data_IF_363812725586
#
_entry.id   IF_363812725586
#
_cell.length_a   1.000
_cell.length_b   1.000
_cell.length_c   1.000
_cell.angle_alpha   90.00
_cell.angle_beta   90.00
_cell.angle_gamma   90.00
#
_symmetry.space_group_name_H-M   'P 1'
#
loop_
_entity.id
_entity.type
_entity.pdbx_description
1 polymer ?
#
# COMPACT_ATOMS: atom_id res chain seq x y z
N UNK A 1 -5.75 -3.38 21.27
CA UNK A 1 -7.16 -3.59 20.62
C UNK A 1 -6.36 -4.96 19.50
N UNK A 2 -6.90 -6.20 19.32
CA UNK A 2 -6.75 -7.21 18.29
C UNK A 2 -8.27 -7.02 17.23
N UNK A 3 -7.65 -7.04 15.79
CA UNK A 3 -8.44 -6.90 14.79
C UNK A 3 -9.30 -8.39 14.49
N UNK A 4 -10.43 -9.11 14.38
CA UNK A 4 -10.42 -10.43 13.89
C UNK A 4 -10.75 -10.43 12.19
N UNK A 5 -9.83 -11.55 11.58
CA UNK A 5 -9.80 -11.58 10.09
C UNK A 5 -11.06 -11.24 8.91
N UNK A 6 -12.05 -11.65 9.92
CA UNK A 6 -14.11 -11.39 9.15
C UNK A 6 -13.67 -9.36 9.13
N UNK A 7 -13.18 -8.83 10.62
CA UNK A 7 -13.70 -7.44 10.65
C UNK A 7 -12.64 -6.79 9.36
N UNK A 8 -11.68 -7.38 9.31
CA UNK A 8 -10.65 -6.66 8.34
C UNK A 8 -11.36 -6.72 7.07
N UNK A 9 -11.62 -8.25 6.57
CA UNK A 9 -12.13 -8.83 5.26
C UNK A 9 -13.74 -7.63 4.76
N UNK A 10 -14.74 -7.47 6.13
CA UNK A 10 -15.50 -6.64 6.09
C UNK A 10 -14.85 -5.11 5.67
N UNK A 11 -14.49 -4.63 5.61
CA UNK A 11 -13.68 -3.23 5.75
C UNK A 11 -13.15 -3.05 4.50
N UNK A 12 -12.45 -4.02 3.96
CA UNK A 12 -11.99 -4.33 2.61
C UNK A 12 -13.02 -4.35 1.69
N UNK A 13 -14.03 -5.46 1.77
CA UNK A 13 -15.46 -5.59 0.95
C UNK A 13 -15.53 -4.04 0.46
N UNK A 14 -16.60 -3.48 1.76
CA UNK A 14 -16.86 -2.28 2.15
C UNK A 14 -16.20 -1.43 0.86
N UNK A 15 -14.86 -1.25 1.26
CA UNK A 15 -14.04 -0.08 0.33
C UNK A 15 -14.10 -0.32 -1.47
N UNK A 16 -14.09 -1.36 -1.41
CA UNK A 16 -13.74 -2.08 -2.88
C UNK A 16 -15.68 -1.62 -3.52
N UNK A 17 -16.47 -1.96 -2.83
CA UNK A 17 -18.30 -1.15 -2.93
C UNK A 17 -17.89 0.16 -2.96
N UNK A 18 -17.49 0.84 -1.91
CA UNK A 18 -17.73 2.03 -2.43
C UNK A 18 -16.54 3.11 -2.51
N UNK A 19 -15.56 2.34 -3.58
CA UNK A 19 -15.00 3.07 -4.86
C UNK A 19 -15.42 2.55 -5.66
N UNK A 20 -16.41 1.57 -5.90
CA UNK A 20 -16.87 1.16 -7.25
C UNK A 20 -16.46 0.31 -8.25
N UNK A 21 -15.29 -0.62 -7.53
CA UNK A 21 -14.72 -1.50 -7.84
C UNK A 21 -15.33 -3.17 -7.79
N UNK A 22 -16.77 -3.01 -9.06
CA UNK A 22 -17.73 -4.24 -8.77
C UNK A 22 -17.14 -5.48 -8.94
N UNK A 23 -16.18 -5.62 -9.56
CA UNK A 23 -15.89 -7.16 -10.01
C UNK A 23 -14.87 -7.49 -9.17
N UNK A 24 -13.92 -6.85 -8.35
CA UNK A 24 -13.54 -7.15 -7.27
C UNK A 24 -13.96 -6.92 -5.81
N UNK A 25 -14.69 -6.60 -5.64
CA UNK A 25 -16.31 -6.49 -4.72
C UNK A 25 -16.54 -7.81 -4.91
N UNK A 26 -17.64 -8.14 -5.67
CA UNK A 26 -18.27 -9.77 -6.25
C UNK A 26 -17.18 -10.48 -6.05
N UNK A 27 -15.77 -10.66 -6.37
CA UNK A 27 -15.22 -11.64 -6.48
C UNK A 27 -14.54 -12.32 -4.42
N UNK A 28 -14.18 -11.07 -4.75
CA UNK A 28 -13.52 -11.10 -2.72
C UNK A 28 -14.55 -11.20 -1.26
N UNK A 29 -15.70 -10.64 -2.12
CA UNK A 29 -17.00 -11.20 -1.59
C UNK A 29 -17.47 -13.01 -1.38
N UNK A 30 -16.90 -13.35 -1.96
CA UNK A 30 -17.36 -14.70 -2.36
C UNK A 30 -16.24 -15.47 -1.64
N UNK A 31 -14.90 -14.70 -2.17
CA UNK A 31 -13.90 -15.70 -1.86
C UNK A 31 -13.17 -15.98 0.10
N UNK A 32 -13.64 -14.39 0.44
CA UNK A 32 -13.29 -13.89 1.90
C UNK A 32 -14.84 -14.47 2.24
N UNK A 33 -15.49 -15.09 2.52
CA UNK A 33 -16.66 -15.86 2.79
C UNK A 33 -17.93 -14.59 3.41
N UNK A 34 -17.87 -13.41 2.86
CA UNK A 34 -18.55 -12.25 3.82
C UNK A 34 -19.77 -12.04 4.21
N UNK A 35 -20.74 -13.29 3.58
CA UNK A 35 -22.12 -13.17 4.17
C UNK A 35 -22.13 -14.58 5.02
N UNK A 36 -20.91 -15.16 5.17
CA UNK A 36 -21.16 -16.04 6.59
C UNK A 36 -20.54 -14.98 8.17
N UNK A 37 -19.85 -14.05 7.83
CA UNK A 37 -19.46 -12.50 8.55
C UNK A 37 -20.51 -12.28 9.57
N UNK A 38 -20.35 -12.27 10.98
CA UNK A 38 -20.98 -12.17 11.82
C UNK A 38 -21.38 -10.71 12.21
N UNK A 39 -20.99 -9.53 11.05
CA UNK A 39 -20.61 -8.14 10.97
C UNK A 39 -21.89 -7.32 10.64
N UNK A 40 -22.74 -7.05 11.07
CA UNK A 40 -23.93 -5.79 10.94
C UNK A 40 -23.28 -4.61 10.17
N UNK A 41 -23.18 -4.87 8.25
CA UNK A 41 -23.02 -3.61 7.72
C UNK A 41 -23.34 -2.05 7.75
N UNK A 42 -24.92 -2.07 8.17
CA UNK A 42 -25.57 -1.30 8.80
C UNK A 42 -25.15 -0.32 10.26
N UNK A 43 -24.03 -1.13 10.66
CA UNK A 43 -23.45 0.12 11.83
C UNK A 43 -21.87 0.06 11.35
N UNK A 44 -21.32 -0.02 10.17
CA UNK A 44 -20.12 0.09 9.58
C UNK A 44 -20.16 1.58 8.94
N UNK A 45 -19.55 3.09 9.11
CA UNK A 45 -19.72 3.41 8.27
C UNK A 45 -18.99 3.79 7.05
N UNK A 46 -19.55 4.99 5.76
CA UNK A 46 -18.62 4.96 5.05
C UNK A 46 -17.32 5.60 4.86
N UNK A 47 -15.98 4.92 4.29
CA UNK A 47 -15.16 5.03 4.04
C UNK A 47 -14.66 4.93 5.53
N UNK A 48 -15.21 3.54 6.05
CA UNK A 48 -14.25 3.51 7.63
C UNK A 48 -13.12 2.49 7.52
N UNK A 49 -12.51 2.09 6.45
CA UNK A 49 -11.52 1.37 6.55
C UNK A 49 -10.36 2.70 6.23
N UNK A 50 -10.68 3.47 5.02
CA UNK A 50 -9.56 4.91 5.05
C UNK A 50 -10.14 5.43 6.15
N UNK A 51 -10.71 5.72 7.20
CA UNK A 51 -10.82 6.46 8.71
C UNK A 51 -9.95 5.73 9.26
N UNK A 52 -10.02 4.50 9.55
CA UNK A 52 -9.39 3.79 10.30
C UNK A 52 -7.21 3.72 9.89
N UNK A 53 -7.27 3.66 8.72
CA UNK A 53 -5.92 3.96 8.28
C UNK A 53 -5.22 5.00 8.36
N UNK A 54 -6.06 6.15 8.15
CA UNK A 54 -5.71 7.80 8.73
C UNK A 54 -5.37 8.02 9.84
N UNK A 55 -6.55 7.76 11.11
CA UNK A 55 -6.04 7.20 12.53
C UNK A 55 -4.56 6.52 12.39
N UNK A 56 -4.30 5.26 12.17
CA UNK A 56 -3.55 4.47 12.31
C UNK A 56 -1.87 5.23 11.84
N UNK A 57 -2.17 6.08 11.07
CA UNK A 57 -1.01 7.04 10.33
C UNK A 57 -0.63 7.94 11.50
N UNK A 58 -1.86 8.87 11.72
CA UNK A 58 -1.76 9.79 13.22
C UNK A 58 -1.37 9.25 13.90
N UNK A 59 -1.54 7.73 14.65
CA UNK A 59 -1.07 7.31 15.47
C UNK A 59 0.75 6.94 15.58
N UNK A 60 0.93 6.85 14.55
CA UNK A 60 2.43 6.38 14.45
C UNK A 60 2.84 7.74 14.36
N UNK A 61 2.66 8.82 13.47
CA UNK A 61 3.49 10.13 14.04
C UNK A 61 3.00 10.65 15.24
N UNK A 62 2.44 10.85 15.88
CA UNK A 62 2.20 10.78 17.65
C UNK A 62 3.58 9.92 18.46
N UNK A 63 3.75 8.36 17.89
CA UNK A 63 4.66 7.57 18.78
C UNK A 63 5.78 8.44 18.59
N UNK A 64 6.03 8.96 17.01
CA UNK A 64 7.81 9.02 16.74
C UNK A 64 7.69 10.55 17.09
N UNK A 65 6.83 11.36 17.83
CA UNK A 65 6.82 12.92 17.59
C UNK A 65 7.00 12.93 19.17
N UNK A 66 6.73 11.82 20.30
CA UNK A 66 6.44 11.81 21.58
C UNK A 66 8.42 11.91 21.78
N UNK A 67 9.04 12.16 22.58
CA UNK A 67 10.88 11.33 23.08
C UNK A 67 10.30 10.81 24.32
N UNK A 68 10.98 10.01 24.64
CA UNK A 68 11.35 8.60 25.67
C UNK A 68 11.29 9.35 27.20
N UNK A 69 11.10 10.98 26.83
CA UNK A 69 11.23 11.84 28.60
C UNK A 69 9.85 12.54 27.97
N UNK A 70 8.86 12.10 27.60
CA UNK A 70 7.30 12.97 26.90
C UNK A 70 7.19 14.80 26.34
N UNK A 71 8.66 15.06 25.96
CA UNK A 71 8.95 15.99 25.47
C UNK A 71 8.19 15.96 24.22
N UNK A 72 7.66 17.09 23.52
CA UNK A 72 7.28 16.76 21.91
C UNK A 72 8.40 17.53 21.26
N UNK A 73 8.77 16.72 20.11
CA UNK A 73 10.02 16.75 19.24
C UNK A 73 9.27 17.31 18.09
N UNK A 74 9.53 18.87 17.83
CA UNK A 74 8.57 19.92 17.42
C UNK A 74 8.79 20.36 16.04
N UNK A 75 9.33 18.40 14.93
CA UNK A 75 9.49 18.41 13.71
C UNK A 75 9.11 17.33 13.18
N UNK A 76 8.07 16.94 13.00
CA UNK A 76 7.85 15.61 11.98
C UNK A 76 6.63 16.00 10.99
N UNK A 77 7.39 16.42 9.58
CA UNK A 77 6.31 17.09 8.79
C UNK A 77 5.38 15.85 8.81
N UNK A 78 4.02 16.43 8.66
CA UNK A 78 2.88 15.48 8.38
C UNK A 78 3.22 14.11 7.35
N UNK A 79 3.11 13.08 8.20
CA UNK A 79 3.24 11.78 7.15
C UNK A 79 2.62 11.56 5.94
N UNK A 80 2.79 12.55 4.77
CA UNK A 80 2.32 12.33 3.32
C UNK A 80 2.11 10.49 2.66
N UNK A 81 1.48 10.83 2.99
CA UNK A 81 0.95 9.16 2.12
C UNK A 81 1.61 8.53 0.95
N UNK A 82 1.95 10.12 0.00
CA UNK A 82 3.04 10.30 -1.21
C UNK A 82 4.40 10.04 -0.53
N UNK A 83 4.78 10.40 0.41
CA UNK A 83 6.19 10.14 0.73
C UNK A 83 6.78 8.78 1.20
N UNK A 84 5.94 8.23 2.21
CA UNK A 84 5.75 6.91 2.70
C UNK A 84 5.83 5.89 1.45
N UNK A 85 5.44 6.17 0.20
CA UNK A 85 5.73 5.29 -1.10
C UNK A 85 6.90 5.55 -2.06
N UNK A 86 7.40 6.63 -1.47
CA UNK A 86 9.00 7.34 -2.43
C UNK A 86 9.78 6.84 -2.29
N UNK A 87 10.80 6.46 -2.35
CA UNK A 87 12.04 5.55 -1.63
C UNK A 87 12.85 6.97 -1.27
N UNK A 88 13.15 7.52 -2.21
CA UNK A 88 14.27 8.41 -2.46
C UNK A 88 13.73 9.64 -0.86
N UNK A 89 12.45 9.85 -0.90
CA UNK A 89 11.98 10.81 0.12
C UNK A 89 11.70 10.02 2.05
N UNK A 90 11.81 9.21 1.81
CA UNK A 90 12.37 7.89 2.58
C UNK A 90 13.42 8.04 3.81
N UNK A 91 14.43 7.79 2.12
CA UNK A 91 15.76 7.32 2.63
C UNK A 91 16.69 9.49 2.99
N UNK A 92 16.13 10.09 2.30
CA UNK A 92 16.36 11.85 2.70
C UNK A 92 16.04 12.14 4.41
N UNK A 93 14.79 11.49 4.46
CA UNK A 93 14.24 11.55 5.86
C UNK A 93 15.19 10.87 6.75
N UNK A 94 15.47 9.70 6.78
CA UNK A 94 16.56 9.13 7.35
C UNK A 94 17.87 9.46 7.73
N UNK A 95 18.19 10.07 6.34
CA UNK A 95 19.61 10.73 6.83
C UNK A 95 19.45 12.36 7.76
N UNK A 96 18.22 12.69 7.73
CA UNK A 96 17.63 14.66 8.36
C UNK A 96 17.75 14.09 9.74
N UNK A 97 16.75 12.72 9.91
CA UNK A 97 16.99 12.45 11.73
C UNK A 97 17.88 11.74 12.17
N UNK A 98 19.18 11.08 11.21
CA UNK A 98 19.69 10.68 11.73
C UNK A 98 21.32 11.97 11.94
N UNK A 99 21.13 12.96 11.34
CA UNK A 99 21.92 14.26 11.33
C UNK A 99 21.25 15.38 12.66
N UNK A 100 19.83 15.03 12.82
CA UNK A 100 19.06 15.52 14.11
C UNK A 100 19.86 14.78 15.38
N UNK A 101 19.38 13.43 15.50
CA UNK A 101 20.09 12.72 16.58
C UNK A 101 21.31 12.88 16.32
N UNK A 102 22.92 12.90 15.80
CA UNK A 102 23.91 13.48 15.91
C UNK A 102 24.07 14.91 16.73
N UNK A 103 23.43 16.11 16.06
CA UNK A 103 23.42 17.09 16.87
C UNK A 103 22.78 17.18 18.21
N UNK A 104 22.32 16.60 18.39
CA UNK A 104 21.30 16.17 19.85
C UNK A 104 22.53 15.94 20.56
N UNK A 105 23.03 14.71 20.15
CA UNK A 105 24.05 14.00 21.18
C UNK A 105 25.48 14.85 21.40
N UNK A 106 25.82 16.12 20.73
CA UNK A 106 26.77 16.52 20.89
C UNK A 106 26.54 17.88 21.85
N UNK A 107 24.98 18.19 22.02
CA UNK A 107 25.13 18.66 23.25
C UNK A 107 24.72 18.24 24.30
N UNK A 108 24.80 16.80 24.85
CA UNK A 108 24.64 16.16 26.35
C UNK A 108 26.60 15.00 26.63
N UNK A 109 27.00 15.15 25.54
CA UNK A 109 28.47 14.92 25.92
C UNK A 109 29.42 15.57 26.23
N UNK A 110 29.14 16.70 26.98
CA UNK A 110 29.61 17.07 27.92
C UNK A 110 30.21 16.70 29.67
N UNK A 111 30.10 15.97 30.21
CA UNK A 111 30.18 15.04 30.91
C UNK A 111 30.73 13.47 31.18
N UNK A 112 32.16 13.46 31.42
CA UNK A 112 32.58 11.98 31.46
C UNK A 112 32.37 10.98 32.05
N UNK A 113 32.16 9.59 31.94
CA UNK A 113 31.85 8.29 32.42
C UNK A 113 32.01 7.34 31.46
N UNK A 114 33.35 6.70 31.67
CA UNK A 114 33.38 5.65 30.97
C UNK A 114 32.45 4.50 31.44
N UNK A 115 32.03 3.08 30.20
CA UNK A 115 32.06 2.22 30.50
C UNK A 115 31.86 1.64 29.51
N UNK A 116 32.15 0.11 29.73
CA UNK A 116 32.44 -0.84 27.81
C UNK A 116 31.13 -1.89 28.12
N UNK A 117 30.81 -2.43 27.30
CA UNK A 117 30.21 -3.32 27.26
C UNK A 117 29.96 -4.52 25.56
N UNK A 118 30.67 -5.43 25.45
CA UNK A 118 30.34 -6.01 24.06
C UNK A 118 29.91 -7.07 24.28
N UNK A 119 28.93 -7.46 22.54
CA UNK A 119 28.37 -8.69 21.96
C UNK A 119 27.07 -8.84 22.63
N UNK A 120 26.38 -9.69 21.56
CA UNK A 120 25.82 -10.58 21.02
C UNK A 120 24.76 -10.89 19.68
N UNK A 121 25.46 -11.05 18.63
CA UNK A 121 24.53 -11.69 17.24
C UNK A 121 23.74 -12.75 18.25
N UNK A 122 22.45 -12.38 17.17
CA UNK A 122 21.69 -14.10 17.41
C UNK A 122 20.79 -13.67 15.96
N UNK A 123 21.50 -14.93 15.10
CA UNK A 123 20.55 -15.36 14.00
C UNK A 123 19.47 -16.01 14.68
N UNK A 124 18.18 -15.77 14.14
CA UNK A 124 16.99 -16.07 14.33
C UNK A 124 16.48 -16.73 12.75
N UNK A 125 16.14 -18.26 12.44
CA UNK A 125 15.67 -18.56 11.35
C UNK A 125 14.54 -18.52 11.12
N UNK A 126 14.37 -18.36 9.63
CA UNK A 126 12.79 -18.60 9.11
C UNK A 126 12.60 -20.27 8.28
N UNK A 127 11.20 -20.56 8.82
CA UNK A 127 10.95 -21.26 8.11
C UNK A 127 10.53 -21.09 6.99
N UNK A 128 10.96 -21.82 5.70
CA UNK A 128 9.96 -21.89 4.77
C UNK A 128 9.06 -22.50 4.75
N UNK A 129 7.95 -22.47 4.07
CA UNK A 129 6.55 -22.99 3.85
C UNK A 129 6.01 -22.59 2.31
N UNK A 130 6.89 -24.04 1.36
CA UNK A 130 6.46 -23.91 -0.15
C UNK A 130 4.75 -23.87 -0.21
N UNK A 131 4.40 -23.00 -1.21
CA UNK A 131 2.91 -22.97 -1.67
C UNK A 131 3.13 -23.23 -2.42
N UNK A 132 2.47 -24.73 -2.78
CA UNK A 132 2.33 -24.98 -4.45
C UNK A 132 1.06 -24.62 -4.60
N UNK A 133 1.49 -24.07 -5.96
CA UNK A 133 -0.04 -23.64 -6.99
C UNK A 133 -0.24 -24.08 -7.62
N UNK A 134 -1.17 -25.30 -7.70
CA UNK A 134 -1.40 -26.14 -9.23
C UNK A 134 -3.18 -25.39 -8.88
N UNK A 135 -3.68 -24.64 -9.12
CA UNK A 135 -4.35 -24.35 -10.54
C UNK A 135 -4.40 -23.43 -11.77
N UNK A 136 -4.00 -24.27 -12.90
CA UNK A 136 -4.18 -23.55 -14.05
C UNK A 136 -5.07 -23.23 -14.42
N UNK A 137 -5.53 -21.92 -14.25
CA UNK A 137 -7.21 -21.07 -14.90
C UNK A 137 -6.65 -20.98 -16.43
N UNK A 138 -7.07 -22.35 -17.49
CA UNK A 138 -7.55 -21.32 -18.63
C UNK A 138 -8.16 -20.58 -19.02
N UNK A 139 -8.11 -19.20 -18.68
CA UNK A 139 -8.76 -18.05 -19.48
C UNK A 139 -8.92 -18.74 -20.47
N UNK A 140 -10.26 -18.57 -21.27
CA UNK A 140 -10.80 -18.87 -22.36
C UNK A 140 -10.19 -17.57 -23.51
N UNK A 141 -9.72 -17.42 -24.74
CA UNK A 141 -9.34 -16.47 -25.38
C UNK A 141 -9.89 -15.51 -25.91
N UNK A 142 -11.44 -15.76 -25.99
CA UNK A 142 -12.60 -15.51 -26.46
C UNK A 142 -13.27 -14.46 -25.39
N UNK A 143 -12.39 -14.49 -23.93
CA UNK A 143 -13.00 -13.35 -23.05
C UNK A 143 -11.71 -12.79 -22.24
N UNK A 144 -10.82 -12.39 -23.09
CA UNK A 144 -9.69 -11.72 -22.79
C UNK A 144 -9.07 -10.91 -24.11
N UNK A 145 -9.47 -9.76 -24.15
CA UNK A 145 -8.72 -8.72 -25.10
C UNK A 145 -7.31 -8.50 -25.32
N UNK A 146 -6.25 -8.95 -25.94
CA UNK A 146 -4.92 -8.10 -26.20
C UNK A 146 -4.61 -6.94 -26.85
N UNK A 147 -4.42 -5.60 -25.68
CA UNK A 147 -4.08 -4.69 -26.50
C UNK A 147 -2.72 -4.66 -26.57
N UNK A 148 -2.33 -4.37 -28.19
CA UNK A 148 -0.98 -4.27 -28.72
C UNK A 148 -0.46 -3.27 -29.11
N UNK A 149 0.62 -3.11 -28.42
CA UNK A 149 0.96 -1.75 -29.10
C UNK A 149 2.55 -1.60 -28.22
N UNK A 150 2.46 -1.88 -26.77
CA UNK A 150 4.00 -1.78 -26.07
C UNK A 150 5.03 -3.25 -26.82
N UNK A 151 6.03 -2.23 -27.07
CA UNK A 151 7.32 -3.28 -27.28
C UNK A 151 8.36 -3.95 -26.44
N UNK A 152 8.20 -3.31 -24.83
CA UNK A 152 8.48 -4.30 -24.01
C UNK A 152 7.85 -4.60 -22.53
N UNK A 153 8.23 -4.99 -21.74
CA UNK A 153 6.83 -5.06 -20.35
C UNK A 153 6.15 -4.69 -20.03
N UNK A 154 4.78 -4.31 -19.55
CA UNK A 154 4.01 -3.16 -19.05
C UNK A 154 4.56 -3.53 -17.58
N UNK A 155 4.74 -2.34 -16.87
CA UNK A 155 5.11 -2.63 -15.62
C UNK A 155 3.76 -1.84 -14.37
N UNK A 156 3.12 -1.43 -15.17
CA UNK A 156 1.93 -0.31 -14.47
C UNK A 156 0.41 -0.66 -15.48
N UNK A 157 -0.55 -0.57 -14.97
CA UNK A 157 -1.66 -0.15 -15.62
C UNK A 157 -2.87 0.40 -14.53
N UNK A 158 -3.48 1.25 -15.29
CA UNK A 158 -4.79 1.82 -14.30
C UNK A 158 -5.78 2.08 -15.11
N UNK A 159 -6.98 2.04 -14.60
CA UNK A 159 -8.61 2.01 -15.31
C UNK A 159 -8.75 3.65 -15.05
N UNK A 160 -9.07 4.58 -15.35
CA UNK A 160 -9.85 5.83 -15.56
C UNK A 160 -11.12 5.25 -14.52
N UNK A 161 -11.05 6.01 -13.50
CA UNK A 161 -12.33 5.76 -12.64
C UNK A 161 -13.96 6.09 -13.15
N UNK A 162 -14.02 7.07 -14.26
CA UNK A 162 -14.97 8.01 -14.72
C UNK A 162 -15.15 7.99 -16.11
N UNK A 163 -14.62 7.19 -17.01
CA UNK A 163 -14.16 6.94 -18.50
C UNK A 163 -14.03 5.41 -18.76
N UNK A 164 -14.19 4.51 -20.22
CA UNK A 164 -13.63 3.54 -20.65
C UNK A 164 -12.38 4.03 -20.82
N UNK A 165 -11.45 4.22 -20.22
CA UNK A 165 -10.07 4.74 -20.54
C UNK A 165 -9.06 4.07 -19.77
N UNK A 166 -7.93 3.29 -20.22
CA UNK A 166 -6.95 2.26 -19.59
C UNK A 166 -5.69 3.12 -19.66
N UNK A 167 -4.78 3.66 -18.89
CA UNK A 167 -3.43 4.10 -19.00
C UNK A 167 -2.66 2.62 -18.64
N UNK A 168 -1.56 2.68 -19.35
CA UNK A 168 -0.34 1.10 -19.27
C UNK A 168 1.26 2.00 -19.70
N UNK A 169 1.95 1.93 -19.03
CA UNK A 169 3.51 2.33 -18.68
C UNK A 169 4.38 1.03 -19.18
N UNK A 170 5.17 0.66 -19.77
CA UNK A 170 6.24 0.01 -20.25
C UNK A 170 7.49 0.59 -19.93
N UNK A 171 8.52 -0.63 -20.36
CA UNK A 171 10.04 -0.28 -20.62
C UNK A 171 10.43 0.04 -21.59
N UNK A 172 9.54 -0.05 -22.70
CA UNK A 172 9.80 0.84 -24.19
C UNK A 172 9.71 2.11 -24.18
N UNK A 173 9.61 2.87 -22.68
CA UNK A 173 9.70 4.34 -22.21
C UNK A 173 8.58 4.92 -22.86
N UNK A 174 7.52 4.33 -23.12
CA UNK A 174 6.23 5.27 -23.41
C UNK A 174 5.19 4.74 -22.60
N UNK A 175 4.28 5.48 -22.25
CA UNK A 175 2.84 5.41 -21.56
C UNK A 175 1.91 5.28 -22.72
N UNK A 176 0.80 4.50 -22.93
CA UNK A 176 -0.55 4.81 -24.13
C UNK A 176 -1.60 4.47 -23.02
N UNK A 177 -2.69 5.75 -23.91
CA UNK A 177 -4.36 4.97 -23.26
C UNK A 177 -4.82 4.38 -24.64
N UNK A 178 -5.52 3.78 -23.85
CA UNK A 178 -6.66 2.58 -24.61
C UNK A 178 -7.85 3.17 -24.34
N UNK A 179 -8.65 3.79 -25.45
CA UNK A 179 -10.15 3.79 -25.36
C UNK A 179 -10.48 2.30 -25.54
N UNK A 180 -11.28 1.92 -24.43
CA UNK A 180 -12.07 1.04 -24.65
C UNK A 180 -13.67 1.01 -24.84
N UNK A 181 -14.31 2.57 -25.08
CA UNK A 181 -15.85 2.95 -25.44
C UNK A 181 -16.02 2.70 -26.94
N UNK A 182 -15.26 2.21 -27.48
CA UNK A 182 -14.91 1.74 -29.03
C UNK A 182 -15.28 0.24 -28.75
N UNK A 183 -16.48 -0.56 -28.69
CA UNK A 183 -16.60 -1.81 -29.04
C UNK A 183 -16.73 -2.02 -30.34
N UNK A 184 -16.82 -1.18 -31.06
CA UNK A 184 -17.18 -1.32 -32.73
C UNK A 184 -15.68 -0.86 -33.97
N UNK A 185 -14.66 -1.96 -34.14
CA UNK A 185 -14.33 -2.76 -34.88
C UNK A 185 -13.13 -1.70 -35.53
N UNK A 186 -11.91 -1.47 -34.23
CA UNK A 186 -10.53 -1.71 -35.03
C UNK A 186 -9.69 -0.99 -33.86
N UNK A 187 -8.56 -2.35 -33.92
CA UNK A 187 -7.16 -2.63 -32.99
C UNK A 187 -6.33 -1.50 -33.55
N UNK A 188 -6.32 -0.18 -32.93
CA UNK A 188 -5.43 1.02 -32.94
C UNK A 188 -5.83 2.10 -33.29
N UNK A 189 -6.53 2.78 -32.59
CA UNK A 189 -6.39 4.31 -32.56
C UNK A 189 -6.18 4.89 -31.45
N UNK A 190 -4.32 6.00 -31.15
CA UNK A 190 -4.03 6.80 -30.59
C UNK A 190 -4.63 7.75 -30.15
N UNK A 191 -4.84 8.73 -29.06
CA UNK A 191 -5.40 9.84 -28.92
C UNK A 191 -3.92 10.03 -28.12
#
# INVERSE_FOLDING_TARGET
MSFSSDEVNFLVYRYLQESGFQHSAYTFGIESHISQSNINGALVPPAALLSILQKGLQYTEAEISISEDGTEQRLVESLSLIDAVMPDIVATRQNQQNQQKQAIKSEITDTNGEESSEVVVAVVSTPSENMEVDISIEIPSSKATVLRGHESEVFICAWNPTTDLLASGSGDSTARIWDMSDNTTSPNQLV
#
